data_IF_683825159936
#
_entry.id   IF_683825159936
#
_cell.length_a   1.000
_cell.length_b   1.000
_cell.length_c   1.000
_cell.angle_alpha   90.00
_cell.angle_beta   90.00
_cell.angle_gamma   90.00
#
_symmetry.space_group_name_H-M   'P 1'
#
loop_
_entity.id
_entity.type
_entity.pdbx_description
1 polymer ?
#
# COMPACT_ATOMS: atom_id res chain seq x y z
N UNK A 1 6.43 6.93 10.75
CA UNK A 1 7.41 5.93 10.17
C UNK A 1 6.72 5.66 8.59
N UNK A 2 7.42 5.64 7.60
CA UNK A 2 6.57 5.20 6.32
C UNK A 2 6.16 3.30 6.14
N UNK A 3 4.96 3.28 6.05
CA UNK A 3 4.56 2.20 6.14
C UNK A 3 4.19 1.79 4.86
N UNK A 4 4.10 0.16 4.89
CA UNK A 4 2.89 -0.15 3.28
C UNK A 4 1.88 -0.58 3.89
N UNK A 5 0.95 -0.65 3.41
CA UNK A 5 -0.33 -1.21 3.67
C UNK A 5 -1.66 -0.73 3.36
N UNK A 6 -2.67 -2.04 3.06
CA UNK A 6 -3.87 -2.00 2.84
C UNK A 6 -4.97 -0.68 3.28
N UNK A 7 -5.16 0.37 1.80
CA UNK A 7 -6.42 0.90 2.13
C UNK A 7 -7.10 0.31 1.74
N UNK A 8 -8.98 0.46 2.36
CA UNK A 8 -10.15 0.01 1.77
C UNK A 8 -10.65 1.17 0.66
N UNK A 9 -10.96 0.48 0.02
CA UNK A 9 -11.49 1.73 -1.15
C UNK A 9 -12.81 0.70 -1.83
N UNK A 10 -13.90 0.25 -1.46
CA UNK A 10 -14.76 -0.05 -1.74
C UNK A 10 -14.92 -1.72 -1.53
N UNK A 11 -14.98 -2.65 -2.92
CA UNK A 11 -14.58 -4.10 -2.55
C UNK A 11 -13.19 -3.99 -3.26
N UNK A 12 -12.59 -3.40 -3.82
CA UNK A 12 -10.85 -3.41 -3.90
C UNK A 12 -10.15 -2.76 -2.89
N UNK A 13 -8.58 -3.89 -2.41
CA UNK A 13 -7.76 -2.94 -1.08
C UNK A 13 -6.93 -2.28 -2.49
N UNK A 14 -6.40 -1.16 -1.83
CA UNK A 14 -4.75 -0.57 -2.88
C UNK A 14 -4.02 -0.57 -1.58
N UNK A 15 -2.80 -1.16 -2.37
CA UNK A 15 -1.60 -1.09 -1.63
C UNK A 15 -1.54 0.18 -1.28
N UNK A 16 -0.70 0.68 -0.70
CA UNK A 16 0.19 2.18 -0.44
C UNK A 16 0.98 2.37 0.49
N UNK A 17 1.94 3.24 0.06
CA UNK A 17 2.93 3.76 1.26
C UNK A 17 2.03 4.93 1.77
N UNK A 18 2.51 5.05 2.88
CA UNK A 18 1.69 6.09 3.89
C UNK A 18 2.18 6.26 5.02
N UNK A 19 2.18 7.34 6.06
CA UNK A 19 2.75 6.94 7.20
C UNK A 19 1.86 6.59 8.30
N UNK A 20 2.69 6.06 9.06
CA UNK A 20 1.89 5.56 10.32
C UNK A 20 1.04 6.30 10.67
N UNK A 21 1.10 7.21 11.26
CA UNK A 21 0.40 8.00 11.84
C UNK A 21 -1.30 8.41 11.65
N UNK A 22 -1.35 8.42 10.07
CA UNK A 22 -2.26 8.60 8.89
C UNK A 22 -3.37 7.51 9.09
N UNK A 23 -4.60 8.28 9.53
CA UNK A 23 -5.83 7.52 9.47
C UNK A 23 -5.54 6.13 8.11
N UNK A 24 -6.45 5.19 8.10
CA UNK A 24 -6.25 4.17 7.20
C UNK A 24 -6.42 4.61 5.91
N UNK A 25 -7.66 5.18 5.49
CA UNK A 25 -8.04 5.87 4.46
C UNK A 25 -7.41 7.56 4.07
N UNK A 26 -6.55 7.59 5.04
CA UNK A 26 -5.83 9.13 4.93
C UNK A 26 -4.94 9.48 3.08
N UNK A 27 -4.43 10.41 3.16
CA UNK A 27 -3.51 10.90 1.98
C UNK A 27 -2.08 9.71 2.15
N UNK A 28 -2.64 9.25 0.99
CA UNK A 28 -1.22 8.17 0.77
C UNK A 28 -0.08 8.99 -0.37
N UNK A 29 1.16 8.49 0.17
CA UNK A 29 2.58 9.23 -0.17
C UNK A 29 2.44 8.57 -2.21
N UNK A 30 2.32 7.29 -2.07
CA UNK A 30 2.36 6.78 -3.28
C UNK A 30 1.35 5.41 -2.99
N UNK A 31 0.98 5.13 -4.04
CA UNK A 31 0.06 3.90 -4.62
C UNK A 31 1.12 3.51 -5.42
N UNK A 32 1.12 1.71 -5.00
CA UNK A 32 2.30 0.72 -5.06
C UNK A 32 1.39 -0.27 -5.67
N UNK A 33 0.18 -0.78 -5.42
CA UNK A 33 -0.46 -1.64 -5.97
C UNK A 33 -1.88 -1.45 -5.76
N UNK A 34 -2.62 -2.89 -5.90
CA UNK A 34 -4.01 -2.84 -5.55
C UNK A 34 -3.94 -5.00 -5.33
N UNK A 35 -5.09 -4.81 -4.30
CA UNK A 35 -5.20 -6.39 -4.44
C UNK A 35 -6.97 -6.69 -4.22
N UNK A 36 -7.74 -7.69 -4.47
CA UNK A 36 -9.09 -7.74 -4.74
C UNK A 36 -9.37 -9.34 -4.36
N UNK A 37 -10.14 -8.62 -3.13
CA UNK A 37 -10.08 -9.72 -2.01
C UNK A 37 -11.02 -11.18 -2.79
N UNK A 38 -12.06 -10.86 -3.56
CA UNK A 38 -12.80 -11.65 -4.25
C UNK A 38 -12.61 -12.67 -5.69
N UNK A 39 -11.45 -11.93 -5.88
CA UNK A 39 -11.19 -12.40 -7.22
C UNK A 39 -9.62 -13.19 -7.17
N UNK A 40 -8.97 -12.96 -5.51
CA UNK A 40 -7.42 -12.74 -5.19
C UNK A 40 -6.74 -12.58 -6.49
N UNK A 41 -6.86 -11.43 -7.32
CA UNK A 41 -5.57 -11.04 -7.89
C UNK A 41 -5.04 -9.62 -6.84
N UNK A 42 -3.91 -9.97 -7.32
CA UNK A 42 -2.71 -8.78 -6.87
C UNK A 42 -1.97 -8.08 -8.00
N UNK A 43 -1.91 -6.81 -8.26
CA UNK A 43 -1.15 -6.20 -9.12
C UNK A 43 -0.29 -5.26 -7.90
N UNK A 44 1.35 -5.74 -8.35
CA UNK A 44 2.10 -4.99 -7.68
C UNK A 44 3.13 -4.75 -8.42
N UNK A 45 3.40 -3.08 -8.07
CA UNK A 45 4.17 -1.92 -8.67
C UNK A 45 5.68 -2.52 -8.04
N UNK A 46 6.46 -3.47 -8.48
CA UNK A 46 7.65 -4.03 -7.80
C UNK A 46 8.48 -3.23 -7.13
N UNK A 47 9.18 -2.11 -8.57
CA UNK A 47 10.14 -0.88 -8.68
C UNK A 47 9.93 -0.02 -7.77
N UNK A 48 8.69 0.62 -7.31
CA UNK A 48 7.70 1.14 -6.19
C UNK A 48 8.34 0.73 -4.96
N UNK A 49 7.39 -0.72 -5.15
CA UNK A 49 7.96 -1.22 -3.53
C UNK A 49 9.19 -1.33 -2.82
N UNK A 50 10.50 -1.92 -3.93
CA UNK A 50 11.63 -1.90 -3.35
C UNK A 50 12.20 -0.61 -3.08
N UNK A 51 11.74 0.65 -3.82
CA UNK A 51 12.23 1.78 -3.19
C UNK A 51 11.78 2.14 -1.90
N UNK A 52 10.47 1.75 -1.59
CA UNK A 52 10.07 2.28 0.04
C UNK A 52 11.03 1.26 0.88
N UNK A 53 11.13 -0.38 0.52
CA UNK A 53 11.76 -1.00 1.16
C UNK A 53 13.19 -0.66 1.69
N UNK A 54 13.59 -0.06 0.60
CA UNK A 54 15.15 0.49 0.68
C UNK A 54 15.48 1.61 1.72
N UNK A 55 14.16 2.11 1.32
CA UNK A 55 13.99 3.54 2.54
C UNK A 55 13.83 2.84 4.10
N UNK A 56 13.71 1.73 4.56
CA UNK A 56 13.15 1.56 5.99
C UNK A 56 11.47 1.54 5.79
N UNK A 57 10.79 1.60 4.77
CA UNK A 57 9.34 1.16 5.00
C UNK A 57 8.83 -0.07 5.08
N UNK A 58 8.34 -0.39 6.60
CA UNK A 58 7.96 -1.59 7.03
C UNK A 58 6.25 -2.06 6.12
N UNK A 59 6.76 -2.98 5.70
CA UNK A 59 4.90 -3.90 5.02
C UNK A 59 4.51 -4.14 6.35
N UNK A 60 2.84 -4.56 6.19
CA UNK A 60 1.79 -4.82 6.92
C UNK A 60 0.95 -6.39 6.17
#
# INVERSE_FOLDING_TARGET
>A
MVKLRLKRCGRKQRIVAIDVRSRREGRDLRKVGFYDPIKNQTYLNVPAILYFLEKGAQPT
#
